data_IF_121428792568
#
_entry.id   IF_121428792568
#
_cell.length_a   1.000
_cell.length_b   1.000
_cell.length_c   1.000
_cell.angle_alpha   90.00
_cell.angle_beta   90.00
_cell.angle_gamma   90.00
#
_symmetry.space_group_name_H-M   'P 1'
#
loop_
_entity.id
_entity.type
_entity.pdbx_description
1 polymer ?
#
# COMPACT_ATOMS: atom_id res chain seq x y z
N UNK A 1 6.94 -3.66 -0.73
CA UNK A 1 8.06 -2.98 -1.93
C UNK A 1 8.98 -2.05 -0.88
N UNK A 2 10.31 -1.98 -1.49
CA UNK A 2 11.51 -1.81 -0.75
C UNK A 2 11.32 -0.13 -1.35
N UNK A 3 11.82 0.63 -0.30
CA UNK A 3 12.00 2.29 -0.50
C UNK A 3 12.17 2.75 -2.51
N UNK A 4 13.30 1.61 -2.26
CA UNK A 4 14.27 2.07 -3.67
C UNK A 4 13.10 1.85 -5.23
N UNK A 5 12.61 0.88 -4.90
CA UNK A 5 11.62 0.13 -5.56
C UNK A 5 10.51 1.68 -6.35
N UNK A 6 10.36 2.04 -4.81
CA UNK A 6 8.76 3.31 -4.72
C UNK A 6 9.22 4.31 -5.64
N UNK A 7 10.80 5.15 -5.49
CA UNK A 7 11.34 6.31 -5.91
C UNK A 7 11.71 5.83 -7.45
N UNK A 8 11.32 4.70 -8.24
CA UNK A 8 11.68 4.87 -9.29
C UNK A 8 10.67 4.89 -10.15
N UNK A 9 9.35 4.93 -9.61
CA UNK A 9 7.79 5.20 -10.34
C UNK A 9 7.29 6.46 -10.09
N UNK A 10 6.62 6.32 -11.85
CA UNK A 10 5.82 8.00 -11.73
C UNK A 10 4.88 8.20 -10.60
N UNK A 11 4.65 9.16 -10.35
CA UNK A 11 3.77 9.78 -9.20
C UNK A 11 2.72 8.75 -9.78
N UNK A 12 2.15 8.90 -11.29
CA UNK A 12 1.24 7.73 -11.51
C UNK A 12 0.77 6.55 -11.40
N UNK A 13 2.10 6.46 -11.67
CA UNK A 13 2.17 4.27 -11.05
C UNK A 13 2.45 4.82 -9.47
N UNK A 14 2.88 5.49 -9.03
CA UNK A 14 2.54 5.51 -7.65
C UNK A 14 1.01 5.77 -6.90
N UNK A 15 0.25 6.71 -7.65
CA UNK A 15 -1.43 6.50 -7.17
C UNK A 15 -1.97 5.13 -7.76
N UNK A 16 -1.67 4.26 -8.51
CA UNK A 16 -2.09 2.89 -9.37
C UNK A 16 -1.75 2.19 -8.27
N UNK A 17 -0.47 2.36 -7.68
CA UNK A 17 -0.39 1.08 -6.87
C UNK A 17 -0.27 1.73 -5.17
N UNK A 18 -1.16 2.58 -4.97
CA UNK A 18 -1.96 2.96 -3.53
C UNK A 18 -3.02 2.11 -3.90
N UNK A 19 -4.31 2.62 -5.13
CA UNK A 19 -5.17 2.22 -5.38
C UNK A 19 -4.82 0.81 -4.70
N UNK A 20 -4.11 0.00 -5.63
CA UNK A 20 -3.92 -1.40 -5.71
C UNK A 20 -4.26 -1.92 -3.92
N UNK A 21 -3.06 -1.40 -3.27
CA UNK A 21 -2.70 -1.41 -1.95
C UNK A 21 -4.04 -1.46 -0.98
N UNK A 22 -4.62 -0.15 -1.34
CA UNK A 22 -6.21 -0.21 -0.87
C UNK A 22 -6.93 -1.32 -1.04
N UNK A 23 -7.35 -1.86 -2.23
CA UNK A 23 -8.14 -2.59 -2.37
C UNK A 23 -7.98 -4.07 -1.63
N UNK A 24 -6.70 -4.40 -1.70
CA UNK A 24 -5.50 -5.61 -0.86
C UNK A 24 -6.59 -5.56 0.62
N UNK A 25 -5.67 -4.15 1.02
CA UNK A 25 -6.46 -3.46 2.37
C UNK A 25 -7.59 -3.87 2.69
N UNK A 26 -8.75 -3.42 2.16
CA UNK A 26 -9.97 -3.69 2.07
C UNK A 26 -10.58 -5.03 2.43
N UNK A 27 -10.27 -6.14 0.90
CA UNK A 27 -10.61 -7.16 1.13
C UNK A 27 -9.85 -8.02 2.14
N UNK A 28 -9.00 -7.75 2.56
CA UNK A 28 -8.31 -8.69 4.08
C UNK A 28 -8.64 -8.25 4.91
N UNK A 29 -9.39 -7.16 5.27
CA UNK A 29 -10.48 -6.58 6.45
C UNK A 29 -11.88 -7.10 6.17
N UNK A 30 -12.44 -7.54 5.53
CA UNK A 30 -13.55 -8.05 4.74
C UNK A 30 -13.48 -10.05 5.11
N UNK A 31 -11.92 -10.12 4.93
CA UNK A 31 -12.10 -11.43 4.80
C UNK A 31 -12.00 -12.09 6.68
N UNK A 32 -11.29 -11.02 7.21
CA UNK A 32 -11.32 -10.98 8.65
C UNK A 32 -12.61 -10.40 9.50
N UNK A 33 -13.70 -9.89 8.79
CA UNK A 33 -15.01 -9.15 9.67
C UNK A 33 -15.87 -10.87 9.56
N UNK A 34 -15.69 -11.27 8.13
CA UNK A 34 -16.77 -12.06 8.28
C UNK A 34 -16.03 -13.77 8.53
N UNK A 35 -15.12 -13.93 9.34
CA UNK A 35 -14.80 -15.04 10.22
C UNK A 35 -13.51 -16.04 9.11
N UNK A 36 -13.13 -15.49 8.06
CA UNK A 36 -12.63 -16.26 7.56
C UNK A 36 -11.12 -16.26 8.14
N UNK A 37 -10.34 -17.38 7.88
CA UNK A 37 -8.50 -17.09 8.36
C UNK A 37 -8.23 -15.51 8.10
N UNK A 38 -8.18 -14.55 9.24
CA UNK A 38 -7.18 -13.49 8.61
C UNK A 38 -5.27 -14.06 8.90
N UNK A 39 -4.99 -13.10 7.68
CA UNK A 39 -3.20 -12.95 8.03
C UNK A 39 -2.96 -11.34 8.41
N UNK A 40 -2.36 -11.41 10.00
CA UNK A 40 -2.31 -10.03 10.46
C UNK A 40 -1.31 -9.74 9.46
N UNK A 41 -0.10 -10.36 9.53
CA UNK A 41 0.83 -9.58 8.40
C UNK A 41 0.72 -9.43 7.68
N UNK A 42 0.05 -10.24 6.82
CA UNK A 42 -0.68 -9.44 5.64
C UNK A 42 -1.08 -7.83 5.45
N UNK A 43 -1.84 -7.53 6.12
CA UNK A 43 -2.52 -6.69 6.69
C UNK A 43 -1.76 -5.22 7.44
N UNK A 44 -0.41 -5.53 8.22
CA UNK A 44 0.36 -4.71 8.36
C UNK A 44 1.59 -4.42 7.37
N UNK A 45 1.18 -5.48 6.03
CA UNK A 45 2.75 -4.89 5.29
C UNK A 45 1.41 -4.21 4.25
N UNK A 46 0.51 -4.72 3.75
CA UNK A 46 -0.38 -4.10 3.04
C UNK A 46 -0.15 -2.13 3.44
N UNK A 47 -0.66 -1.77 4.49
CA UNK A 47 -0.26 -0.41 5.64
C UNK A 47 0.65 -0.12 5.75
N UNK A 48 1.97 -0.64 5.45
CA UNK A 48 2.96 0.10 5.48
C UNK A 48 3.52 -0.07 3.98
N UNK A 49 2.97 -0.88 3.00
CA UNK A 49 3.61 -0.29 1.64
C UNK A 49 2.44 1.07 1.12
N UNK A 50 1.31 0.87 1.81
CA UNK A 50 0.59 2.46 1.65
C UNK A 50 1.66 3.66 2.19
N UNK A 51 1.99 3.44 3.37
CA UNK A 51 1.94 4.74 4.08
C UNK A 51 3.99 5.35 2.94
N UNK A 52 4.36 4.08 2.73
CA UNK A 52 6.15 4.18 1.94
C UNK A 52 5.56 4.54 0.87
N UNK A 53 4.41 4.76 -0.38
CA UNK A 53 4.44 5.01 -1.47
C UNK A 53 3.38 6.25 -1.12
N UNK A 54 3.06 7.09 -0.29
CA UNK A 54 2.49 7.86 0.06
C UNK A 54 3.52 9.16 0.67
N UNK A 55 4.80 8.55 1.31
CA UNK A 55 5.93 9.17 1.52
C UNK A 55 6.77 9.55 0.79
N UNK A 56 6.72 8.99 -0.25
CA UNK A 56 7.27 9.07 -1.39
C UNK A 56 6.76 9.77 -2.20
N UNK A 57 5.44 9.57 -2.71
CA UNK A 57 4.55 10.85 -3.48
C UNK A 57 4.65 11.91 -2.78
N UNK A 58 4.52 12.07 -1.91
CA UNK A 58 4.64 13.51 -1.06
C UNK A 58 6.22 14.32 -1.29
N UNK A 59 7.28 13.40 -1.37
CA UNK A 59 8.31 13.79 -1.45
C UNK A 59 8.91 14.20 -3.12
N UNK A 60 7.90 13.47 -3.82
CA UNK A 60 8.02 13.87 -5.47
C UNK A 60 7.33 15.95 -5.64
N UNK A 61 6.66 15.58 -4.74
CA UNK A 61 5.78 16.58 -4.89
C UNK A 61 6.27 18.27 -4.44
N UNK A 62 7.33 17.89 -3.18
CA UNK A 62 8.03 18.87 -3.04
C UNK A 62 9.73 19.48 -3.49
N UNK A 63 9.60 18.30 -4.53
CA UNK A 63 11.11 18.20 -5.36
C UNK A 63 10.86 19.58 -6.43
#
# INVERSE_FOLDING_TARGET
>A
MKPNEIRNLTAEEIAAEVDARREELLDLRFQAAVGQASNPRRIREAKRDIARLLTVAAEKEKA
#
